data_IF_521559667499
#
_entry.id   IF_521559667499
#
_cell.length_a   1.000
_cell.length_b   1.000
_cell.length_c   1.000
_cell.angle_alpha   90.00
_cell.angle_beta   90.00
_cell.angle_gamma   90.00
#
_symmetry.space_group_name_H-M   'P 1'
#
loop_
_entity.id
_entity.type
_entity.pdbx_description
1 polymer ?
#
# COMPACT_ATOMS: atom_id res chain seq x y z
N UNK A 1 2.21 21.48 -20.50
CA UNK A 1 3.91 21.20 -20.87
C UNK A 1 4.33 20.09 -19.36
N UNK A 2 4.86 19.25 -19.98
CA UNK A 2 5.27 18.28 -18.36
C UNK A 2 6.18 18.80 -17.94
N UNK A 3 6.44 18.92 -16.39
CA UNK A 3 7.57 19.71 -15.79
C UNK A 3 8.85 18.71 -16.12
N UNK A 4 10.17 19.08 -16.18
CA UNK A 4 10.79 18.15 -16.81
C UNK A 4 11.79 17.76 -15.25
N UNK A 5 11.88 16.36 -15.26
CA UNK A 5 12.98 16.15 -13.71
C UNK A 5 13.90 15.17 -14.13
N UNK A 6 14.48 15.28 -15.06
CA UNK A 6 15.73 14.18 -15.42
C UNK A 6 15.49 13.28 -15.87
N UNK A 7 16.79 12.13 -16.19
CA UNK A 7 16.84 11.31 -16.78
C UNK A 7 17.33 10.34 -15.85
N UNK A 8 17.92 8.50 -16.05
CA UNK A 8 19.27 8.41 -15.12
C UNK A 8 19.42 7.01 -16.30
N UNK A 9 20.29 6.60 -16.32
CA UNK A 9 20.83 5.49 -17.27
C UNK A 9 21.00 4.61 -16.04
N UNK A 10 20.72 3.13 -16.58
CA UNK A 10 21.04 2.21 -15.71
C UNK A 10 21.15 0.92 -16.76
N UNK A 11 21.29 -0.38 -16.63
CA UNK A 11 22.18 -1.45 -17.28
C UNK A 11 21.29 -2.23 -16.27
N UNK A 12 20.92 -3.68 -17.28
CA UNK A 12 20.19 -4.79 -16.91
C UNK A 12 21.14 -5.85 -17.68
N UNK A 13 21.31 -6.83 -16.73
CA UNK A 13 22.33 -7.80 -16.91
C UNK A 13 21.88 -9.24 -17.17
N UNK A 14 22.22 -10.53 -17.09
CA UNK A 14 21.64 -11.74 -16.95
C UNK A 14 22.07 -12.26 -16.09
N UNK A 15 21.12 -12.80 -15.10
CA UNK A 15 20.93 -12.94 -13.58
C UNK A 15 20.69 -11.76 -12.55
N UNK A 16 20.11 -10.97 -13.34
CA UNK A 16 19.13 -9.99 -12.94
C UNK A 16 20.33 -8.74 -11.89
N UNK A 17 21.29 -8.53 -12.65
CA UNK A 17 22.31 -7.34 -11.99
C UNK A 17 22.22 -5.90 -12.75
N UNK A 18 21.41 -5.44 -11.65
CA UNK A 18 21.12 -3.60 -12.32
C UNK A 18 22.23 -2.96 -11.82
N UNK A 19 22.96 -2.10 -12.94
CA UNK A 19 23.77 -1.38 -12.93
C UNK A 19 22.99 0.34 -13.11
N UNK A 20 23.60 1.15 -11.65
CA UNK A 20 23.14 2.71 -11.63
C UNK A 20 24.43 3.34 -12.24
N UNK A 21 24.49 3.94 -13.80
CA UNK A 21 25.86 4.46 -14.21
C UNK A 21 25.72 6.07 -14.18
N UNK A 22 24.68 6.91 -14.32
CA UNK A 22 24.97 8.18 -14.43
C UNK A 22 22.69 8.65 -14.28
N UNK A 23 23.18 9.95 -14.02
CA UNK A 23 21.77 10.76 -14.02
C UNK A 23 22.17 12.28 -14.31
N UNK A 24 21.36 12.64 -15.42
CA UNK A 24 21.39 13.87 -15.86
C UNK A 24 20.45 15.08 -15.94
N UNK A 25 20.50 16.10 -16.01
CA UNK A 25 19.05 17.13 -15.80
C UNK A 25 18.71 16.99 -14.92
N UNK A 26 19.42 16.47 -13.25
CA UNK A 26 17.98 15.85 -12.28
C UNK A 26 17.75 17.70 -11.77
N UNK A 27 16.25 17.64 -11.49
CA UNK A 27 15.49 18.37 -11.02
C UNK A 27 16.42 18.99 -9.74
N UNK A 28 16.47 20.47 -9.54
CA UNK A 28 17.43 21.24 -8.57
C UNK A 28 16.38 21.09 -7.18
N UNK A 29 16.92 20.51 -5.82
CA UNK A 29 15.50 20.50 -4.69
C UNK A 29 16.23 21.27 -3.49
N UNK A 30 17.34 21.68 -3.20
CA UNK A 30 18.04 22.34 -2.82
C UNK A 30 17.71 23.63 -2.97
N UNK A 31 17.99 24.65 -2.24
CA UNK A 31 17.65 26.05 -2.13
C UNK A 31 18.98 26.47 -3.19
N UNK A 32 20.08 25.93 -3.14
CA UNK A 32 21.10 26.19 -3.42
C UNK A 32 21.54 26.10 -5.02
N UNK A 33 20.14 25.54 -5.53
CA UNK A 33 19.70 25.25 -7.26
C UNK A 33 20.63 23.93 -7.91
N UNK A 34 20.83 23.16 -6.29
CA UNK A 34 21.74 21.67 -6.97
C UNK A 34 20.70 20.80 -6.46
N UNK A 35 21.06 19.29 -6.31
CA UNK A 35 20.53 18.03 -5.26
C UNK A 35 22.16 17.66 -4.41
N UNK A 36 21.56 16.81 -3.98
CA UNK A 36 22.65 15.69 -3.16
C UNK A 36 22.11 14.36 -3.37
N UNK A 37 22.21 13.89 -5.01
CA UNK A 37 21.32 13.08 -5.01
C UNK A 37 22.09 11.39 -5.14
N UNK A 38 20.58 10.35 -4.52
CA UNK A 38 21.32 8.75 -4.76
C UNK A 38 19.86 8.38 -5.22
N UNK A 39 20.06 6.98 -5.32
CA UNK A 39 19.46 6.24 -6.10
C UNK A 39 18.55 4.84 -5.27
N UNK A 40 17.69 4.37 -4.87
CA UNK A 40 17.46 3.45 -4.10
C UNK A 40 17.03 2.79 -4.99
N UNK A 41 17.29 1.05 -5.44
CA UNK A 41 16.79 0.36 -5.89
C UNK A 41 15.82 -0.56 -5.54
N UNK A 42 14.94 -1.54 -5.68
CA UNK A 42 14.96 -2.37 -4.74
C UNK A 42 13.33 -2.93 -6.32
N UNK A 43 12.92 -4.38 -5.97
CA UNK A 43 12.06 -4.96 -6.74
C UNK A 43 10.67 -5.12 -6.03
N UNK A 44 9.68 -5.20 -6.50
CA UNK A 44 7.82 -5.38 -5.79
C UNK A 44 7.70 -6.62 -6.99
N UNK A 45 6.66 -7.57 -5.90
CA UNK A 45 6.49 -6.96 -4.61
C UNK A 45 7.42 -7.29 -3.82
N UNK A 46 8.41 -7.62 -3.87
CA UNK A 46 9.20 -8.12 -2.31
C UNK A 46 10.50 -7.12 -2.06
N UNK A 47 9.63 -5.82 -1.57
CA UNK A 47 10.40 -4.80 -0.81
C UNK A 47 11.81 -5.41 0.07
N UNK A 48 11.99 -6.86 0.26
CA UNK A 48 12.36 -7.37 1.25
C UNK A 48 14.32 -7.29 1.03
N UNK A 49 14.39 -6.50 -0.11
CA UNK A 49 15.97 -6.06 -0.76
C UNK A 49 15.95 -5.07 -1.26
N UNK A 50 16.39 -3.70 -0.31
CA UNK A 50 16.67 -2.90 -1.09
C UNK A 50 17.94 -2.22 -0.87
N UNK A 51 18.35 -1.73 -2.32
CA UNK A 51 20.31 -1.09 -2.12
C UNK A 51 19.83 0.59 -2.52
N UNK A 52 21.19 1.14 -2.27
CA UNK A 52 20.94 2.38 -2.30
C UNK A 52 22.47 2.58 -2.61
N UNK A 53 22.54 3.59 -3.56
CA UNK A 53 23.54 3.95 -3.94
C UNK A 53 24.34 5.45 -3.12
N UNK A 54 25.89 5.42 -3.21
CA UNK A 54 26.42 6.24 -2.70
C UNK A 54 25.66 8.03 -2.36
N UNK A 55 25.44 8.76 -1.89
CA UNK A 55 25.07 10.26 -2.33
C UNK A 55 26.58 11.04 -2.46
N UNK A 56 26.18 11.85 -3.97
CA UNK A 56 26.68 12.69 -4.71
C UNK A 56 26.27 14.02 -4.35
N UNK A 57 27.30 15.07 -3.25
CA UNK A 57 26.82 16.07 -3.38
C UNK A 57 26.77 17.51 -4.27
N UNK A 58 25.66 18.03 -4.25
CA UNK A 58 25.88 19.57 -5.01
C UNK A 58 25.85 19.41 -6.18
N UNK A 59 25.42 18.24 -7.07
CA UNK A 59 25.09 18.01 -8.71
C UNK A 59 24.16 17.34 -9.08
N UNK A 60 23.40 17.56 -10.23
CA UNK A 60 22.16 17.73 -10.80
C UNK A 60 22.92 16.24 -11.95
N UNK A 61 23.98 15.74 -12.00
CA UNK A 61 24.72 15.07 -13.11
C UNK A 61 25.24 14.34 -12.40
N UNK A 62 25.12 13.01 -11.33
CA UNK A 62 25.92 12.10 -10.42
C UNK A 62 26.08 11.21 -11.45
N UNK A 63 27.51 10.60 -11.32
CA UNK A 63 28.35 9.84 -12.06
C UNK A 63 28.67 8.26 -10.77
N UNK A 64 27.20 7.08 -10.60
CA UNK A 64 27.27 6.22 -9.79
C UNK A 64 28.27 5.32 -9.75
N UNK A 65 28.06 4.99 -11.24
CA UNK A 65 28.76 3.54 -11.39
C UNK A 65 28.64 2.24 -10.23
N UNK A 66 27.28 2.21 -10.37
CA UNK A 66 27.16 1.19 -8.66
C UNK A 66 26.39 -0.11 -9.82
N UNK A 67 26.64 -1.58 -9.01
CA UNK A 67 25.95 -2.55 -9.83
C UNK A 67 25.24 -3.69 -8.37
N UNK A 68 24.01 -3.69 -8.57
CA UNK A 68 22.96 -4.36 -7.51
C UNK A 68 22.56 -5.65 -7.92
N UNK A 69 22.86 -7.11 -7.38
CA UNK A 69 22.89 -8.08 -7.54
C UNK A 69 21.33 -8.59 -6.96
N UNK A 70 20.52 -8.89 -7.62
CA UNK A 70 18.95 -9.63 -7.04
C UNK A 70 19.00 -11.38 -7.57
N UNK A 71 18.45 -11.62 -7.03
CA UNK A 71 17.51 -13.51 -6.96
C UNK A 71 16.72 -13.10 -8.17
N UNK A 72 16.37 -13.64 -9.60
CA UNK A 72 15.26 -13.21 -10.39
C UNK A 72 14.16 -13.91 -9.69
N UNK A 73 13.33 -13.29 -10.13
CA UNK A 73 11.70 -13.13 -9.26
C UNK A 73 10.76 -12.69 -10.77
N UNK A 74 9.92 -13.94 -10.83
CA UNK A 74 9.10 -14.05 -11.83
C UNK A 74 8.16 -13.11 -11.55
N UNK A 75 7.01 -12.45 -13.00
CA UNK A 75 6.16 -11.35 -12.47
C UNK A 75 6.75 -10.11 -11.53
N UNK A 76 7.75 -9.55 -11.58
CA UNK A 76 8.27 -8.61 -10.55
C UNK A 76 8.29 -7.42 -11.11
N UNK A 77 8.31 -6.29 -10.67
CA UNK A 77 8.75 -4.65 -11.15
C UNK A 77 9.94 -4.42 -10.47
N UNK A 78 11.07 -4.35 -11.34
CA UNK A 78 12.44 -3.23 -10.84
C UNK A 78 11.62 -1.50 -11.12
N UNK A 79 11.94 -0.98 -9.24
CA UNK A 79 12.28 0.12 -9.18
C UNK A 79 13.21 0.97 -8.83
N UNK A 80 13.28 1.65 -9.45
CA UNK A 80 14.92 2.54 -9.47
C UNK A 80 14.35 4.13 -8.92
N UNK A 81 14.85 4.94 -7.69
CA UNK A 81 14.03 6.20 -7.40
C UNK A 81 15.38 6.75 -7.25
N UNK A 82 15.03 8.38 -7.65
CA UNK A 82 16.20 9.22 -7.44
C UNK A 82 15.95 10.02 -6.37
N UNK A 83 16.10 9.98 -5.32
CA UNK A 83 16.50 10.87 -4.10
C UNK A 83 17.05 12.01 -4.26
N UNK A 84 17.03 13.20 -2.99
CA UNK A 84 17.79 14.22 -2.74
C UNK A 84 18.05 13.84 -1.41
N UNK A 85 19.15 13.59 -1.14
CA UNK A 85 19.65 13.61 0.70
C UNK A 85 19.67 14.89 1.19
N UNK A 86 18.71 14.59 2.39
CA UNK A 86 18.87 15.82 3.82
C UNK A 86 19.02 15.47 4.72
N UNK A 87 19.86 16.42 5.00
CA UNK A 87 21.24 16.06 6.52
C UNK A 87 19.88 16.26 7.99
N UNK A 88 18.85 17.24 7.81
CA UNK A 88 18.26 17.85 8.42
C UNK A 88 16.78 17.33 8.26
N UNK A 89 16.31 16.66 7.01
CA UNK A 89 14.61 16.82 6.92
C UNK A 89 14.50 15.82 6.37
N UNK A 90 13.62 15.28 5.74
CA UNK A 90 12.82 14.01 5.25
C UNK A 90 13.68 13.98 3.48
N UNK A 91 14.39 13.17 3.28
CA UNK A 91 14.75 13.14 1.55
C UNK A 91 13.73 13.20 0.43
N UNK A 92 14.08 14.13 0.16
CA UNK A 92 12.81 14.65 -1.00
C UNK A 92 13.10 13.89 -2.36
N UNK A 93 12.17 13.22 -2.95
CA UNK A 93 12.49 12.05 -4.08
C UNK A 93 12.30 12.98 -5.59
N UNK A 94 13.24 12.99 -6.44
CA UNK A 94 13.36 13.52 -7.30
C UNK A 94 12.44 13.18 -8.93
N UNK A 95 12.59 11.51 -8.80
CA UNK A 95 12.22 10.75 -9.90
C UNK A 95 11.88 9.55 -9.61
N UNK A 96 11.22 8.84 -10.38
CA UNK A 96 11.47 7.42 -10.42
C UNK A 96 11.24 6.73 -11.78
N UNK A 97 11.63 5.49 -11.85
CA UNK A 97 11.63 4.67 -13.41
C UNK A 97 11.30 2.89 -12.95
N UNK A 98 10.29 2.40 -12.86
CA UNK A 98 9.83 1.28 -13.06
C UNK A 98 9.62 0.26 -14.11
N UNK A 99 10.26 -0.85 -14.09
CA UNK A 99 10.09 -1.32 -15.32
C UNK A 99 9.59 -2.78 -14.64
N UNK A 100 8.57 -3.50 -15.95
CA UNK A 100 8.34 -4.37 -15.27
C UNK A 100 9.39 -5.91 -16.69
N UNK A 101 9.87 -6.45 -15.12
CA UNK A 101 11.06 -7.45 -15.77
C UNK A 101 10.29 -8.65 -16.77
N UNK A 102 8.74 -8.83 -16.40
CA UNK A 102 8.55 -9.69 -17.62
C UNK A 102 8.33 -9.28 -19.11
N UNK A 103 8.95 -7.89 -19.51
CA UNK A 103 9.14 -7.38 -20.65
C UNK A 103 10.13 -7.37 -21.46
N UNK A 104 11.40 -7.78 -20.21
CA UNK A 104 12.62 -7.64 -20.65
C UNK A 104 12.98 -8.66 -21.27
N UNK A 105 13.88 -8.13 -22.46
CA UNK A 105 14.47 -9.45 -23.51
C UNK A 105 15.96 -9.59 -22.56
N UNK A 106 16.15 -10.49 -22.22
CA UNK A 106 17.32 -11.13 -20.98
C UNK A 106 18.41 -11.63 -21.99
N UNK A 107 18.31 -11.22 -23.58
CA UNK A 107 19.46 -12.46 -24.18
C UNK A 107 20.37 -11.40 -24.50
N UNK A 108 20.18 -9.75 -24.04
CA UNK A 108 20.80 -8.67 -24.47
C UNK A 108 21.18 -7.61 -22.99
N UNK A 109 22.51 -7.80 -23.28
CA UNK A 109 22.66 -6.26 -21.71
C UNK A 109 22.06 -4.99 -22.61
N UNK A 110 20.79 -4.30 -21.67
CA UNK A 110 20.28 -3.60 -22.04
C UNK A 110 20.83 -2.42 -20.81
N UNK A 111 21.53 -1.46 -21.95
CA UNK A 111 21.74 -0.75 -21.34
C UNK A 111 21.37 1.27 -22.19
N UNK A 112 20.47 1.63 -21.10
CA UNK A 112 19.76 2.83 -21.92
C UNK A 112 19.35 4.10 -20.84
N UNK A 113 19.22 5.32 -21.49
CA UNK A 113 18.73 6.45 -20.61
C UNK A 113 17.09 6.19 -20.63
N UNK A 114 16.43 6.50 -19.59
CA UNK A 114 14.97 6.79 -19.29
C UNK A 114 14.93 7.81 -18.63
N UNK A 115 13.58 8.33 -19.47
CA UNK A 115 13.39 9.51 -18.70
C UNK A 115 12.30 9.30 -16.69
N UNK A 116 12.74 10.22 -15.94
CA UNK A 116 12.08 9.98 -14.62
C UNK A 116 10.66 10.58 -14.84
N UNK A 117 10.08 9.69 -14.49
CA UNK A 117 8.35 9.92 -13.85
C UNK A 117 8.08 10.55 -12.78
N UNK A 118 7.46 11.60 -12.63
CA UNK A 118 6.84 12.17 -10.95
C UNK A 118 6.22 10.87 -10.46
N UNK A 119 7.11 10.70 -9.31
CA UNK A 119 6.70 9.72 -8.25
C UNK A 119 5.13 9.33 -7.87
N UNK A 120 4.98 8.16 -8.14
CA UNK A 120 3.45 7.59 -8.03
C UNK A 120 3.51 7.93 -6.31
N UNK A 121 2.76 9.07 -5.92
CA UNK A 121 1.85 9.62 -4.91
C UNK A 121 1.73 7.86 -3.98
N UNK A 122 1.71 7.12 -3.83
CA UNK A 122 1.66 5.74 -3.58
C UNK A 122 2.43 4.68 -4.35
N UNK A 123 3.45 4.66 -3.50
CA UNK A 123 4.30 3.55 -2.96
C UNK A 123 3.16 3.24 -1.99
N UNK A 124 2.30 2.22 -2.26
CA UNK A 124 1.54 1.32 -1.46
C UNK A 124 2.66 0.14 -1.22
N UNK A 125 3.34 0.48 -0.01
CA UNK A 125 3.61 -0.63 0.59
C UNK A 125 2.77 -1.83 0.79
N UNK A 126 2.81 -3.29 0.44
CA UNK A 126 1.99 -3.95 0.35
C UNK A 126 1.76 -4.31 1.92
N UNK A 127 0.72 -3.92 2.37
CA UNK A 127 -0.15 -4.08 3.79
C UNK A 127 -0.41 -5.27 3.73
N UNK A 128 -0.63 -6.44 2.83
CA UNK A 128 -0.91 -7.74 2.93
C UNK A 128 -2.51 -7.90 2.31
N UNK A 129 -2.50 -9.30 2.25
CA UNK A 129 -3.86 -8.98 2.21
C UNK A 129 -4.88 -9.92 2.46
N UNK A 130 -6.14 -10.06 2.76
CA UNK A 130 -7.05 -10.77 3.52
C UNK A 130 -7.91 -11.11 2.79
N UNK A 131 -9.03 -12.33 2.92
CA UNK A 131 -9.53 -13.39 2.21
C UNK A 131 -11.01 -13.15 3.48
N UNK A 132 -12.27 -12.92 2.90
CA UNK A 132 -13.29 -13.01 3.31
C UNK A 132 -14.59 -13.17 2.54
N UNK A 133 -15.73 -13.92 3.22
CA UNK A 133 -16.62 -14.14 2.36
C UNK A 133 -17.99 -13.40 2.49
N UNK A 134 -18.55 -13.06 1.54
CA UNK A 134 -19.72 -12.05 1.98
C UNK A 134 -21.40 -13.37 1.39
N UNK A 135 -22.41 -12.83 1.88
CA UNK A 135 -23.60 -13.44 2.01
C UNK A 135 -24.57 -12.58 1.97
N UNK A 136 -25.22 -12.13 1.22
CA UNK A 136 -26.31 -11.75 1.18
C UNK A 136 -28.05 -12.40 1.30
N UNK A 137 -28.66 -12.34 2.07
CA UNK A 137 -30.03 -12.71 2.57
C UNK A 137 -31.46 -11.66 2.47
N UNK A 138 -31.65 -11.40 0.92
CA UNK A 138 -32.79 -10.16 1.22
C UNK A 138 -34.32 -10.59 1.96
N UNK A 139 -34.47 -11.41 1.83
CA UNK A 139 -35.75 -12.05 2.58
C UNK A 139 -35.65 -12.08 4.21
N UNK A 140 -34.76 -11.49 5.10
CA UNK A 140 -34.62 -11.92 5.73
C UNK A 140 -33.58 -10.47 6.44
N UNK A 141 -33.14 -9.87 5.58
CA UNK A 141 -32.51 -8.22 5.37
C UNK A 141 -30.84 -8.45 6.47
N UNK A 142 -30.66 -10.21 6.18
CA UNK A 142 -29.00 -10.33 6.75
C UNK A 142 -27.89 -10.38 5.60
N UNK A 143 -27.22 -9.62 6.14
CA UNK A 143 -25.84 -9.45 5.65
C UNK A 143 -25.01 -10.33 6.85
N UNK A 144 -23.81 -10.92 6.21
CA UNK A 144 -23.01 -12.05 6.76
C UNK A 144 -21.41 -12.18 6.22
N UNK A 145 -21.41 -11.48 6.86
CA UNK A 145 -19.17 -11.30 6.31
C UNK A 145 -18.34 -12.11 6.89
N UNK A 146 -17.90 -13.60 6.79
CA UNK A 146 -17.05 -14.02 7.46
C UNK A 146 -15.64 -13.81 7.43
N UNK A 147 -15.14 -13.67 8.34
CA UNK A 147 -13.39 -13.38 8.21
C UNK A 147 -12.70 -14.71 8.15
N UNK A 148 -11.88 -15.11 7.05
CA UNK A 148 -11.38 -16.58 6.58
C UNK A 148 -9.84 -16.11 7.36
N UNK A 149 -9.31 -15.53 6.49
CA UNK A 149 -7.41 -15.24 7.07
C UNK A 149 -7.19 -13.89 6.05
N UNK A 150 -5.73 -13.83 6.44
CA UNK A 150 -5.14 -12.95 5.74
C UNK A 150 -3.29 -13.28 6.04
N UNK A 151 -3.05 -12.73 4.81
CA UNK A 151 -1.73 -13.17 4.39
C UNK A 151 -0.12 -11.96 4.49
N UNK A 152 0.45 -12.07 4.45
CA UNK A 152 1.75 -11.00 4.14
C UNK A 152 1.37 -9.60 4.47
N UNK A 153 0.67 -10.01 5.90
CA UNK A 153 0.67 -8.57 6.60
C UNK A 153 1.91 -7.83 7.05
N UNK A 154 1.79 -6.79 6.97
CA UNK A 154 2.93 -5.60 7.31
C UNK A 154 3.14 -5.76 8.46
N UNK A 155 4.88 -6.49 9.08
CA UNK A 155 5.21 -6.30 10.14
C UNK A 155 5.26 -4.59 10.81
N UNK A 156 4.63 -4.82 12.33
CA UNK A 156 4.60 -3.65 13.26
C UNK A 156 5.07 -3.94 13.89
N UNK A 157 5.69 -5.01 14.69
CA UNK A 157 6.40 -4.88 16.08
C UNK A 157 7.90 -5.14 16.09
N UNK A 158 8.37 -4.64 16.68
CA UNK A 158 10.27 -4.49 16.71
C UNK A 158 10.47 -5.87 16.94
N UNK A 159 9.90 -7.12 17.08
CA UNK A 159 10.29 -8.15 16.88
C UNK A 159 9.98 -8.85 15.75
N UNK A 160 9.82 -7.82 14.53
CA UNK A 160 9.16 -8.30 13.15
C UNK A 160 7.41 -9.40 13.20
N UNK A 161 6.55 -8.86 14.24
CA UNK A 161 5.80 -9.70 13.61
C UNK A 161 4.83 -8.55 13.93
N UNK A 162 3.20 -9.06 13.99
CA UNK A 162 2.10 -7.92 14.18
C UNK A 162 1.66 -9.56 15.30
N UNK A 163 0.05 -8.47 16.18
CA UNK A 163 -0.77 -9.41 16.73
C UNK A 163 -1.99 -8.76 16.31
N UNK A 164 -2.45 -9.19 15.17
CA UNK A 164 -3.30 -9.47 13.79
C UNK A 164 -4.95 -9.18 14.41
N UNK A 165 -5.87 -8.51 14.30
CA UNK A 165 -7.35 -8.67 14.64
C UNK A 165 -7.51 -7.55 13.73
N UNK A 166 -9.18 -8.34 13.16
CA UNK A 166 -10.21 -7.38 12.11
C UNK A 166 -11.25 -6.51 12.47
N UNK A 167 -11.48 -5.98 12.42
CA UNK A 167 -12.55 -4.91 12.66
C UNK A 167 -13.94 -4.57 11.13
N UNK A 168 -14.78 -5.46 11.42
CA UNK A 168 -15.86 -4.89 10.41
C UNK A 168 -16.82 -4.15 10.99
N UNK A 169 -17.33 -2.96 9.97
CA UNK A 169 -17.62 -1.66 10.07
C UNK A 169 -18.79 -1.39 9.00
N UNK A 170 -19.77 -0.84 9.21
CA UNK A 170 -21.04 -0.50 8.06
C UNK A 170 -21.34 1.01 8.60
N UNK A 171 -20.66 1.29 7.33
CA UNK A 171 -20.91 3.19 7.34
C UNK A 171 -22.26 3.39 6.32
N UNK A 172 -23.39 4.28 6.97
CA UNK A 172 -24.69 4.50 6.06
C UNK A 172 -24.42 5.94 6.41
N UNK A 173 -24.62 6.85 5.10
CA UNK A 173 -24.89 8.17 4.78
C UNK A 173 -23.76 8.91 5.19
N UNK A 174 -22.32 7.76 5.39
CA UNK A 174 -20.85 8.86 5.93
C UNK A 174 -21.13 8.79 7.33
N UNK A 175 -22.09 7.57 8.21
CA UNK A 175 -21.88 7.60 9.29
C UNK A 175 -21.32 6.10 9.45
N UNK A 176 -20.68 5.83 10.39
CA UNK A 176 -20.20 4.91 11.59
C UNK A 176 -21.51 4.23 11.64
N UNK A 177 -21.59 3.16 11.42
CA UNK A 177 -23.18 2.41 11.83
C UNK A 177 -23.29 1.59 12.55
N UNK A 178 -22.71 0.20 12.56
CA UNK A 178 -22.48 -1.17 12.97
C UNK A 178 -21.11 -1.31 13.06
N UNK A 179 -20.74 -2.13 14.49
CA UNK A 179 -18.93 -2.73 14.02
C UNK A 179 -19.00 -3.89 14.66
N UNK A 180 -17.99 -4.68 13.97
CA UNK A 180 -18.11 -6.16 15.23
C UNK A 180 -15.91 -6.15 15.03
N UNK A 181 -15.79 -7.20 15.99
CA UNK A 181 -14.04 -7.05 15.53
C UNK A 181 -14.05 -9.20 16.02
N UNK A 182 -12.93 -9.39 15.30
CA UNK A 182 -12.25 -10.77 15.49
C UNK A 182 -11.56 -10.95 16.58
N UNK A 183 -11.30 -11.86 17.29
CA UNK A 183 -9.99 -12.91 17.72
C UNK A 183 -8.54 -11.90 17.83
N UNK A 184 -8.04 -11.73 18.70
CA UNK A 184 -6.72 -11.46 18.05
C UNK A 184 -5.40 -12.63 17.85
N UNK A 185 -4.67 -12.54 16.57
CA UNK A 185 -3.78 -13.89 16.73
C UNK A 185 -2.36 -13.54 16.89
N UNK A 186 -1.99 -13.78 17.89
CA UNK A 186 -0.27 -13.47 18.67
C UNK A 186 0.56 -14.10 17.51
N UNK A 187 1.65 -12.84 17.68
CA UNK A 187 2.54 -13.57 16.15
C UNK A 187 2.52 -13.91 15.25
N UNK A 188 1.96 -13.45 14.43
CA UNK A 188 1.31 -13.86 12.99
C UNK A 188 1.44 -12.63 11.82
N UNK A 189 1.89 -12.76 11.02
CA UNK A 189 1.97 -11.83 9.83
C UNK A 189 0.82 -12.97 8.77
N UNK A 190 0.03 -14.26 9.09
CA UNK A 190 -0.60 -14.98 8.27
C UNK A 190 -2.02 -15.60 8.95
N UNK A 191 -2.33 -14.48 9.74
CA UNK A 191 -3.75 -15.26 10.82
C UNK A 191 -4.78 -16.06 9.77
N UNK A 192 -4.82 -16.87 10.73
CA UNK A 192 -6.31 -17.60 10.45
C UNK A 192 -7.34 -17.35 11.34
N UNK A 193 -8.93 -16.84 11.04
CA UNK A 193 -9.95 -16.24 12.25
C UNK A 193 -10.84 -17.47 11.67
N UNK A 194 -11.21 -17.65 10.47
CA UNK A 194 -12.72 -18.37 10.37
C UNK A 194 -13.99 -18.07 10.93
N UNK A 195 -14.07 -16.50 11.29
CA UNK A 195 -15.16 -15.74 12.32
C UNK A 195 -15.72 -15.22 11.67
N UNK A 196 -17.62 -15.32 11.44
CA UNK A 196 -18.69 -15.01 11.43
C UNK A 196 -19.33 -13.85 11.84
N UNK A 197 -19.60 -13.08 10.94
CA UNK A 197 -20.32 -11.72 11.59
C UNK A 197 -21.67 -11.67 11.11
N UNK A 198 -22.78 -11.40 11.57
CA UNK A 198 -24.28 -10.59 10.97
C UNK A 198 -24.94 -9.89 11.34
N UNK A 199 -25.21 -8.89 10.07
CA UNK A 199 -25.42 -7.50 10.33
C UNK A 199 -27.15 -7.83 9.51
N UNK A 200 -28.04 -6.94 10.42
CA UNK A 200 -29.10 -6.75 9.72
C UNK A 200 -29.29 -5.19 8.92
N UNK A 201 -29.53 -5.29 7.26
CA UNK A 201 -29.45 -4.86 6.37
C UNK A 201 -30.24 -4.90 5.91
N UNK A 202 -31.66 -4.01 5.68
CA UNK A 202 -32.36 -3.93 4.73
C UNK A 202 -32.01 -4.24 2.83
N UNK A 203 -33.16 -4.02 2.24
CA UNK A 203 -32.87 -4.01 0.84
C UNK A 203 -32.65 -2.41 0.30
N UNK A 204 -33.07 -1.31 0.63
CA UNK A 204 -32.93 -0.42 0.56
C UNK A 204 -31.63 0.31 0.95
N UNK A 205 -31.04 -0.20 2.16
CA UNK A 205 -29.47 0.16 3.39
C UNK A 205 -29.11 -0.94 2.23
N UNK A 206 -28.85 -1.91 2.21
CA UNK A 206 -27.48 -2.53 0.98
C UNK A 206 -26.88 -1.84 -0.06
N UNK A 207 -28.23 -0.93 -0.64
CA UNK A 207 -27.56 -0.17 -1.53
C UNK A 207 -26.65 1.04 -1.71
N UNK A 208 -26.87 1.40 -0.16
CA UNK A 208 -26.13 2.67 0.21
C UNK A 208 -25.28 2.46 1.44
N UNK A 209 -25.14 1.25 1.74
CA UNK A 209 -24.34 1.23 2.79
C UNK A 209 -22.59 0.14 2.39
N UNK A 210 -21.51 1.39 3.34
CA UNK A 210 -20.34 0.82 2.14
C UNK A 210 -19.97 0.18 3.88
N UNK A 211 -19.32 -1.49 3.50
CA UNK A 211 -18.63 -2.42 4.28
C UNK A 211 -17.25 -1.89 4.39
N UNK A 212 -16.41 -1.84 5.67
CA UNK A 212 -15.33 -1.11 5.74
C UNK A 212 -14.48 -2.60 6.44
N UNK A 213 -13.45 -3.10 6.06
CA UNK A 213 -13.00 -4.11 7.09
C UNK A 213 -11.74 -3.68 6.79
N UNK A 214 -10.72 -3.55 8.54
CA UNK A 214 -9.54 -3.28 8.79
C UNK A 214 -9.14 -4.05 9.30
N UNK A 215 -7.59 -3.94 9.03
CA UNK A 215 -7.16 -5.46 9.62
C UNK A 215 -6.02 -4.10 11.00
N UNK A 216 -6.10 -4.70 11.66
CA UNK A 216 -5.06 -3.88 13.26
C UNK A 216 -4.13 -4.75 13.94
N UNK A 217 -3.23 -4.07 14.30
CA UNK A 217 -2.45 -4.86 14.85
C UNK A 217 -2.75 -4.72 16.38
N UNK A 218 -2.33 -5.47 17.66
CA UNK A 218 -2.62 -4.80 19.07
C UNK A 218 -1.66 -5.18 19.55
N UNK A 219 -1.13 -3.46 20.11
CA UNK A 219 -0.35 -4.01 21.48
C UNK A 219 -0.86 -3.79 22.94
N UNK A 220 0.04 -4.59 23.65
CA UNK A 220 -0.43 -4.90 25.05
C UNK A 220 -0.29 -3.36 25.83
N UNK A 221 1.19 -2.58 25.47
CA UNK A 221 1.31 -1.76 26.10
C UNK A 221 1.17 -0.41 25.66
N UNK A 222 0.64 -0.10 24.09
CA UNK A 222 0.71 1.07 23.17
C UNK A 222 -0.63 0.41 22.33
N UNK A 223 -0.71 2.32 21.98
CA UNK A 223 -1.99 1.88 21.18
C UNK A 223 -1.74 1.16 19.68
N UNK A 224 -3.03 0.13 19.81
CA UNK A 224 -2.87 -0.33 18.56
C UNK A 224 -2.83 0.44 17.39
N UNK A 225 -2.31 -0.42 16.70
CA UNK A 225 -1.71 0.71 15.26
C UNK A 225 -2.69 -0.06 13.85
N UNK A 226 -2.87 0.54 12.68
CA UNK A 226 -3.72 -0.01 11.92
C UNK A 226 -2.78 -0.54 10.74
N UNK A 227 -3.06 -1.98 10.64
CA UNK A 227 -2.15 -2.41 9.55
C UNK A 227 -2.57 -1.72 7.95
N UNK A 228 -3.73 -2.02 8.06
CA UNK A 228 -4.37 -1.87 6.33
C UNK A 228 -6.15 -1.55 6.43
N UNK A 229 -6.55 -1.28 5.24
CA UNK A 229 -7.78 -1.24 5.48
C UNK A 229 -8.36 -1.32 3.60
N UNK A 230 -9.75 -1.19 3.76
CA UNK A 230 -10.34 -1.79 2.60
C UNK A 230 -11.86 -1.53 2.52
N UNK A 231 -12.63 -1.22 1.81
CA UNK A 231 -13.99 -0.82 1.83
C UNK A 231 -15.01 -1.74 0.25
N UNK A 232 -15.96 -1.91 0.50
CA UNK A 232 -16.87 -2.40 -0.50
C UNK A 232 -18.48 -1.62 -0.07
N UNK A 233 -18.79 -1.96 -1.27
CA UNK A 233 -19.74 -1.24 -1.27
C UNK A 233 -20.55 -1.18 -2.94
N UNK A 234 -21.78 -0.13 -3.06
CA UNK A 234 -22.12 -0.09 -4.59
C UNK A 234 -21.42 1.06 -5.54
N UNK A 235 -20.87 2.50 -4.69
CA UNK A 235 -20.03 3.37 -4.64
C UNK A 235 -18.03 2.47 -5.06
N UNK A 236 -17.96 1.29 -4.36
CA UNK A 236 -16.45 0.91 -4.61
C UNK A 236 -16.16 0.95 -6.38
N UNK A 237 -14.90 0.68 -6.20
CA UNK A 237 -14.31 -0.03 -7.70
C UNK A 237 -13.49 -1.53 -7.97
N UNK A 238 -13.31 -1.79 -9.39
CA UNK A 238 -12.57 -2.75 -9.15
C UNK A 238 -13.12 -4.23 -8.63
N UNK A 239 -11.86 -4.81 -8.12
CA UNK A 239 -12.23 -6.20 -7.33
C UNK A 239 -13.03 -6.04 -6.13
N UNK A 240 -13.61 -4.92 -5.71
CA UNK A 240 -14.26 -4.57 -4.25
C UNK A 240 -15.83 -4.21 -4.46
N UNK A 241 -16.05 -3.65 -5.88
CA UNK A 241 -17.31 -4.09 -6.22
C UNK A 241 -17.55 -4.89 -6.98
N UNK A 242 -17.01 -5.58 -7.67
CA UNK A 242 -16.86 -6.81 -8.21
C UNK A 242 -17.42 -8.21 -7.11
N UNK A 243 -16.72 -8.34 -6.07
CA UNK A 243 -17.12 -8.68 -5.46
C UNK A 243 -18.46 -8.96 -3.80
N UNK A 244 -18.54 -7.43 -4.31
CA UNK A 244 -19.78 -6.87 -3.82
C UNK A 244 -21.14 -7.20 -4.77
N UNK A 245 -21.16 -6.92 -5.98
CA UNK A 245 -21.78 -7.08 -7.27
C UNK A 245 -22.04 -8.73 -7.12
N UNK A 246 -21.35 -9.24 -6.72
CA UNK A 246 -21.14 -11.20 -6.84
C UNK A 246 -22.10 -11.49 -6.05
N UNK A 247 -22.02 -10.88 -4.81
CA UNK A 247 -22.82 -11.02 -3.69
C UNK A 247 -24.01 -10.73 -3.51
N UNK A 248 -24.39 -9.82 -4.42
CA UNK A 248 -26.16 -9.44 -4.60
C UNK A 248 -26.58 -10.34 -5.93
N UNK A 249 -25.52 -10.62 -6.84
CA UNK A 249 -26.47 -11.30 -8.17
C UNK A 249 -26.38 -12.77 -7.36
N UNK A 250 -26.00 -13.37 -6.37
CA UNK A 250 -25.92 -14.78 -5.92
C UNK A 250 -27.08 -14.74 -4.65
N UNK A 251 -27.69 -13.95 -4.52
CA UNK A 251 -28.23 -14.38 -3.20
C UNK A 251 -28.26 -15.36 -2.28
N UNK A 252 -27.97 -15.71 -0.90
CA UNK A 252 -28.06 -16.93 -0.17
C UNK A 252 -26.74 -17.74 -0.66
N UNK A 253 -25.92 -17.82 -1.06
CA UNK A 253 -24.50 -18.35 -1.41
C UNK A 253 -23.26 -17.23 -0.69
N UNK A 254 -22.43 -17.96 0.05
CA UNK A 254 -21.28 -17.05 0.41
C UNK A 254 -20.43 -17.12 -1.09
N UNK A 255 -19.83 -15.41 -1.15
CA UNK A 255 -18.77 -15.71 -2.23
C UNK A 255 -17.40 -15.24 -1.43
N UNK A 256 -16.29 -15.37 -1.19
CA UNK A 256 -15.11 -16.04 -0.74
C UNK A 256 -14.20 -15.03 -2.17
N UNK A 257 -13.63 -13.84 -1.32
CA UNK A 257 -12.56 -13.33 -2.43
C UNK A 257 -11.66 -13.16 -1.56
N UNK A 258 -10.26 -12.52 -2.04
CA UNK A 258 -8.96 -12.17 -1.64
C UNK A 258 -8.92 -10.48 -2.27
N UNK A 259 -8.27 -9.83 -1.14
CA UNK A 259 -8.40 -8.28 -1.38
C UNK A 259 -6.84 -7.83 -0.63
N UNK A 260 -6.15 -7.29 -1.40
CA UNK A 260 -5.27 -6.24 -1.08
C UNK A 260 -5.59 -5.24 -0.36
N UNK A 261 -4.77 -5.13 0.53
CA UNK A 261 -5.57 -3.97 1.97
C UNK A 261 -4.50 -2.86 1.19
N UNK A 262 -5.48 -1.30 1.66
CA UNK A 262 -5.13 -0.02 1.27
C UNK A 262 -4.85 0.58 2.49
N UNK A 263 -3.91 1.78 2.70
CA UNK A 263 -3.53 2.67 3.62
C UNK A 263 -5.09 3.44 4.01
N UNK A 264 -5.32 3.50 5.66
CA UNK A 264 -6.17 4.07 6.13
C UNK A 264 -6.64 5.29 5.56
N UNK A 265 -5.85 5.87 5.11
CA UNK A 265 -5.68 7.45 4.89
C UNK A 265 -6.56 7.02 3.13
N UNK A 266 -5.82 6.63 2.38
CA UNK A 266 -6.43 6.18 1.19
C UNK A 266 -8.09 6.01 1.65
N UNK A 267 -8.37 4.85 2.28
CA UNK A 267 -9.73 4.09 2.44
C UNK A 267 -10.90 5.64 3.11
N UNK A 268 -10.11 6.20 4.31
CA UNK A 268 -10.84 7.36 4.80
C UNK A 268 -11.25 9.13 4.11
N UNK A 269 -10.45 8.70 3.20
CA UNK A 269 -10.50 10.04 2.04
C UNK A 269 -11.51 9.71 1.08
N UNK A 270 -11.20 8.62 0.59
CA UNK A 270 -12.15 7.90 -0.21
C UNK A 270 -13.70 8.02 0.15
N UNK A 271 -13.91 7.69 1.29
CA UNK A 271 -15.34 7.84 2.15
C UNK A 271 -15.56 9.19 2.48
N UNK A 272 -14.76 10.20 2.38
CA UNK A 272 -14.85 11.33 3.20
C UNK A 272 -15.37 11.68 4.29
N UNK A 273 -14.83 10.55 5.37
CA UNK A 273 -14.85 10.62 6.82
C UNK A 273 -13.93 11.25 7.42
N UNK A 274 -14.76 12.35 8.51
CA UNK A 274 -13.88 13.62 8.79
C UNK A 274 -12.82 12.80 9.75
N UNK A 275 -11.71 13.21 9.72
CA UNK A 275 -10.39 13.07 10.37
C UNK A 275 -11.06 13.87 11.89
N UNK A 276 -11.26 13.40 13.23
CA UNK A 276 -11.30 13.74 14.28
C UNK A 276 -10.36 14.42 14.64
N UNK A 277 -9.94 15.41 14.24
CA UNK A 277 -8.88 16.30 14.79
C UNK A 277 -9.10 16.23 16.48
N UNK A 278 -8.25 15.46 17.06
CA UNK A 278 -8.38 15.58 18.63
C UNK A 278 -7.47 17.23 18.75
N UNK A 279 -8.75 18.38 19.18
CA UNK A 279 -8.67 19.37 20.16
C UNK A 279 -7.44 19.21 21.26
N UNK A 280 -6.59 19.49 21.36
CA UNK A 280 -5.29 20.14 22.14
C UNK A 280 -6.20 20.58 23.43
N UNK A 281 -6.18 20.00 24.72
CA UNK A 281 -6.91 20.58 25.49
C UNK A 281 -6.41 21.69 26.21
N UNK A 282 -6.82 22.90 25.91
CA UNK A 282 -6.50 24.38 26.38
C UNK A 282 -6.90 24.07 28.10
N UNK A 283 -6.18 23.95 28.99
CA UNK A 283 -6.28 23.82 30.30
C UNK A 283 -6.87 25.53 30.49
N UNK A 284 -7.74 25.36 30.88
CA UNK A 284 -8.51 26.84 31.57
C UNK A 284 -8.10 26.44 33.00
N UNK A 285 -6.96 27.18 33.50
CA UNK A 285 -6.43 27.42 35.35
C UNK A 285 -7.91 27.98 35.29
N UNK A 286 -8.12 28.09 36.51
CA UNK A 286 -8.63 29.36 37.63
C UNK A 286 -8.26 30.84 37.67
#
# INVERSE_FOLDING_TARGET
MGHWIGKLQYSLEFSLTVGIKEAAALKAMDLGGTSDPYVKVYILPKKSKTFETKVFRKTLNPVFNENFKYQELIESTLVMQVYDFNRFSKHDMIGEIRLNLSTVDWNHVIEEWRDLSEASKHEQEHLGDICFSLRYVPASSKLTVIILEAKNLKRMDQGGSSDPYVKVQLILDKKKWKKKKTSVKMQTLNPYFNESFTFEVSFEQIQKVQLVISVWDHDKMSRNNAIGKIYLGCDATGNQLRHWADMLSNPRKPVAQWHTLLSSEQVDTTLALKHTLKIPFTNKTF
#
